data_IF_607739674709
#
_entry.id   IF_607739674709
#
_cell.length_a   1.000
_cell.length_b   1.000
_cell.length_c   1.000
_cell.angle_alpha   90.00
_cell.angle_beta   90.00
_cell.angle_gamma   90.00
#
_symmetry.space_group_name_H-M   'P 1'
#
loop_
_entity.id
_entity.type
_entity.pdbx_description
1 polymer ?
#
# COMPACT_ATOMS: atom_id res chain seq x y z
N UNK A 1 -11.82 19.53 13.60
CA UNK A 1 -12.02 18.17 13.64
C UNK A 1 -13.19 17.81 13.59
N UNK A 2 -13.45 17.11 13.04
CA UNK A 2 -14.98 16.09 12.82
C UNK A 2 -14.65 15.38 13.79
N UNK A 3 -15.53 15.18 15.00
CA UNK A 3 -15.93 13.88 16.10
C UNK A 3 -16.98 13.21 15.55
N UNK A 4 -15.94 11.73 14.87
CA UNK A 4 -17.15 11.00 14.39
C UNK A 4 -18.25 10.76 15.74
N UNK A 5 -18.86 10.70 15.17
CA UNK A 5 -20.61 9.58 15.77
C UNK A 5 -21.23 8.65 14.79
N UNK A 6 -21.37 7.48 15.80
CA UNK A 6 -21.72 6.51 15.20
C UNK A 6 -22.69 5.59 16.48
N UNK A 7 -23.67 5.51 15.46
CA UNK A 7 -25.16 5.10 15.86
C UNK A 7 -25.70 4.16 15.85
N UNK A 8 -26.23 3.20 16.60
CA UNK A 8 -26.86 1.77 16.74
C UNK A 8 -28.23 2.32 16.27
N UNK A 9 -28.96 1.65 15.29
CA UNK A 9 -30.40 2.08 14.55
C UNK A 9 -30.81 0.63 14.89
N UNK A 10 -31.95 0.67 15.88
CA UNK A 10 -32.72 -0.14 16.00
C UNK A 10 -34.32 -0.01 16.45
N UNK A 11 -35.31 -0.40 15.14
CA UNK A 11 -36.71 -0.07 15.82
C UNK A 11 -36.68 1.25 15.28
N UNK A 12 -36.12 1.94 14.55
CA UNK A 12 -36.56 3.68 14.52
C UNK A 12 -35.68 4.51 15.86
N UNK A 13 -35.13 3.49 16.32
CA UNK A 13 -34.55 4.61 17.73
C UNK A 13 -32.88 4.56 17.16
N UNK A 14 -32.13 5.54 17.71
CA UNK A 14 -31.01 5.59 17.10
C UNK A 14 -30.15 5.74 18.77
N UNK A 15 -29.49 5.03 18.91
CA UNK A 15 -28.67 4.73 19.80
C UNK A 15 -27.08 5.62 19.87
N UNK A 16 -26.49 6.34 20.46
CA UNK A 16 -25.03 6.78 20.02
C UNK A 16 -23.96 5.45 21.04
N UNK A 17 -22.89 5.29 19.79
CA UNK A 17 -22.00 4.80 20.43
C UNK A 17 -21.05 5.50 21.04
N UNK A 18 -20.48 5.63 22.16
CA UNK A 18 -19.64 6.21 22.52
C UNK A 18 -18.11 6.01 21.90
N UNK A 19 -17.43 6.76 21.77
CA UNK A 19 -16.00 6.32 21.31
C UNK A 19 -15.06 6.25 22.49
N UNK A 20 -14.18 5.41 22.54
CA UNK A 20 -13.02 5.25 23.69
C UNK A 20 -11.55 5.00 22.54
N UNK A 21 -10.44 5.12 23.57
CA UNK A 21 -9.01 4.67 22.92
C UNK A 21 -8.78 3.68 23.98
N UNK A 22 -7.84 3.11 23.17
CA UNK A 22 -7.65 1.77 23.39
C UNK A 22 -6.45 1.84 25.38
N UNK A 23 -6.89 1.11 26.23
CA UNK A 23 -6.48 1.11 27.39
C UNK A 23 -5.30 0.85 27.32
N UNK A 24 -4.63 0.41 27.03
CA UNK A 24 -3.22 -0.07 26.69
C UNK A 24 -2.84 0.13 25.05
N UNK A 25 -1.63 0.64 24.76
CA UNK A 25 -1.11 0.09 23.43
C UNK A 25 -0.65 -0.78 23.01
N UNK A 26 -0.06 -1.34 24.09
CA UNK A 26 -0.02 -3.29 23.39
C UNK A 26 -0.83 -3.90 23.12
N UNK A 27 -2.31 -3.59 23.66
CA UNK A 27 -3.77 -4.38 23.08
C UNK A 27 -4.17 -3.48 21.94
N UNK A 28 -4.11 -2.74 21.75
CA UNK A 28 -3.81 -2.01 20.01
C UNK A 28 -2.83 -2.14 19.06
N UNK A 29 -1.72 -2.44 19.18
CA UNK A 29 -0.57 -3.34 18.77
C UNK A 29 -1.29 -4.87 18.29
N UNK A 30 -1.25 -5.46 19.67
CA UNK A 30 -1.66 -7.07 19.14
C UNK A 30 -2.72 -6.99 18.26
N UNK A 31 -4.23 -6.33 18.67
CA UNK A 31 -5.20 -6.40 18.20
C UNK A 31 -4.96 -6.14 16.31
N UNK A 32 -4.31 -4.87 16.07
CA UNK A 32 -3.74 -4.95 14.46
C UNK A 32 -2.74 -5.81 13.81
N UNK A 33 -1.23 -6.02 14.85
CA UNK A 33 -0.76 -7.39 14.36
C UNK A 33 -1.63 -8.61 13.63
N UNK A 34 -2.65 -8.90 14.58
CA UNK A 34 -3.26 -10.11 14.59
C UNK A 34 -4.39 -10.18 13.12
N UNK A 35 -4.62 -8.65 12.71
CA UNK A 35 -5.52 -8.95 11.81
C UNK A 35 -5.18 -7.47 10.74
N UNK A 36 -3.71 -7.48 10.52
CA UNK A 36 -2.61 -6.88 9.88
C UNK A 36 -3.47 -7.19 8.40
N UNK A 37 -3.62 -7.97 7.65
CA UNK A 37 -3.86 -8.36 6.69
C UNK A 37 -5.32 -7.39 6.14
N UNK A 38 -5.81 -8.01 7.06
CA UNK A 38 -7.53 -7.08 6.89
C UNK A 38 -7.65 -6.49 7.08
N UNK A 39 -6.98 -5.17 7.83
CA UNK A 39 -6.82 -4.05 8.35
C UNK A 39 -5.98 -2.77 7.39
N UNK A 40 -4.86 -3.59 7.14
CA UNK A 40 -3.65 -2.75 6.16
C UNK A 40 -3.35 -3.16 5.10
N UNK A 41 -3.67 -4.58 4.59
CA UNK A 41 -3.65 -4.72 3.63
C UNK A 41 -1.53 -5.53 3.99
N UNK A 42 -1.29 -5.50 4.74
CA UNK A 42 0.34 -6.01 5.42
C UNK A 42 0.81 -7.49 5.94
N UNK A 43 1.21 -7.79 5.51
CA UNK A 43 1.64 -9.33 6.35
C UNK A 43 2.35 -9.32 7.19
N UNK A 44 2.65 -9.57 8.49
CA UNK A 44 3.05 -9.26 9.86
C UNK A 44 4.10 -9.91 9.35
N UNK A 45 5.27 -9.47 10.03
CA UNK A 45 6.66 -9.98 9.92
C UNK A 45 7.37 -9.97 11.61
N UNK A 46 7.40 -8.62 12.11
CA UNK A 46 8.13 -9.00 13.72
C UNK A 46 7.42 -7.60 14.59
N UNK A 47 7.32 -8.21 15.80
CA UNK A 47 6.38 -7.43 17.27
C UNK A 47 7.75 -6.94 17.48
N UNK A 48 7.73 -5.84 18.10
CA UNK A 48 9.00 -5.00 18.99
C UNK A 48 10.33 -5.29 18.73
N UNK A 49 10.64 -4.93 17.39
CA UNK A 49 11.68 -5.56 16.55
C UNK A 49 13.38 -4.75 17.32
N UNK A 50 13.95 -5.12 17.37
CA UNK A 50 15.38 -4.87 18.07
C UNK A 50 16.21 -3.69 17.14
N UNK A 51 16.66 -2.36 17.14
CA UNK A 51 17.13 -1.76 15.59
C UNK A 51 18.74 -2.15 16.39
N UNK A 52 19.14 -3.22 17.09
CA UNK A 52 20.86 -3.00 17.58
C UNK A 52 21.18 -2.30 18.86
N UNK A 53 22.48 -2.41 18.70
CA UNK A 53 23.13 -1.18 19.59
C UNK A 53 23.61 -0.21 19.32
N UNK A 54 23.02 0.52 18.13
CA UNK A 54 23.79 1.31 17.48
C UNK A 54 22.37 2.81 17.59
N UNK A 55 21.38 1.83 17.23
CA UNK A 55 20.61 2.85 17.26
C UNK A 55 19.60 2.64 18.62
N UNK A 56 19.41 2.04 19.54
CA UNK A 56 19.05 1.28 20.46
C UNK A 56 17.56 1.71 20.67
N UNK A 57 16.83 1.53 19.50
CA UNK A 57 15.63 1.66 19.41
C UNK A 57 14.69 0.21 19.42
N UNK A 58 13.25 0.32 18.99
CA UNK A 58 12.36 -0.48 19.09
C UNK A 58 11.37 -0.49 17.91
N UNK A 59 10.96 -0.96 17.17
CA UNK A 59 10.45 -0.74 16.15
C UNK A 59 8.86 -1.84 16.54
N UNK A 60 7.42 -0.57 16.72
CA UNK A 60 6.85 -1.87 17.28
C UNK A 60 5.93 -2.55 16.28
N UNK A 61 5.92 -2.53 15.04
CA UNK A 61 5.96 -3.65 14.12
C UNK A 61 6.28 -3.43 13.04
N UNK A 62 6.84 -4.78 12.43
CA UNK A 62 7.18 -4.63 10.75
C UNK A 62 6.52 -5.69 10.06
N UNK A 63 6.26 -5.02 8.97
CA UNK A 63 5.30 -6.09 7.63
C UNK A 63 5.71 -5.24 6.31
N UNK A 64 5.58 -6.16 5.34
CA UNK A 64 5.37 -6.31 4.20
C UNK A 64 4.06 -6.00 3.49
N UNK A 65 3.74 -5.12 2.68
CA UNK A 65 2.51 -4.60 2.08
C UNK A 65 2.00 -5.48 0.81
N UNK A 66 1.05 -4.92 -0.02
CA UNK A 66 0.42 -5.76 -0.97
C UNK A 66 1.12 -5.59 -2.16
N UNK A 67 1.80 -4.71 -2.34
CA UNK A 67 2.52 -4.15 -3.46
C UNK A 67 4.51 -4.78 -2.94
N UNK A 68 4.92 -5.26 -1.79
CA UNK A 68 6.00 -6.16 -1.75
C UNK A 68 6.69 -4.87 -0.70
N UNK A 69 5.96 -3.75 -0.85
CA UNK A 69 6.83 -2.35 -0.34
C UNK A 69 6.71 -2.70 1.13
N UNK A 70 8.04 -2.51 2.49
CA UNK A 70 8.36 -2.80 3.49
C UNK A 70 7.43 -1.86 4.40
N UNK A 71 7.11 -2.11 5.38
CA UNK A 71 6.00 -1.11 5.69
C UNK A 71 6.58 -1.36 7.48
N UNK A 72 6.63 -0.33 8.82
CA UNK A 72 6.86 0.50 9.87
C UNK A 72 6.02 0.86 10.30
N UNK A 73 4.97 0.24 11.11
CA UNK A 73 3.80 0.39 12.08
C UNK A 73 4.28 1.26 13.58
N UNK A 74 4.11 2.35 14.05
CA UNK A 74 4.13 3.13 15.48
C UNK A 74 2.75 3.51 15.81
N UNK A 75 2.53 2.88 17.22
CA UNK A 75 1.53 3.14 18.09
C UNK A 75 1.11 4.03 18.91
N UNK A 76 0.53 4.79 19.03
CA UNK A 76 0.28 6.07 20.08
C UNK A 76 -1.61 5.88 20.85
N UNK A 77 -1.15 5.78 21.76
CA UNK A 77 -2.58 5.89 23.03
C UNK A 77 -3.32 7.61 23.09
N UNK A 78 -2.60 8.40 22.54
CA UNK A 78 -2.54 10.31 22.41
C UNK A 78 -1.63 10.82 21.74
N UNK A 79 -2.56 11.90 21.32
CA UNK A 79 -1.96 12.38 20.23
C UNK A 79 -1.13 13.51 20.36
N UNK A 80 -0.71 13.31 21.87
CA UNK A 80 0.79 14.45 21.63
C UNK A 80 1.89 13.79 22.22
N UNK A 81 1.89 12.48 21.68
CA UNK A 81 2.94 11.94 21.24
C UNK A 81 3.96 11.77 19.99
N UNK A 82 5.25 12.28 19.74
CA UNK A 82 6.09 12.24 18.85
C UNK A 82 6.13 10.64 18.09
N UNK A 83 4.85 10.46 17.59
CA UNK A 83 5.40 9.29 16.49
C UNK A 83 5.72 9.48 15.51
N UNK A 84 5.39 10.38 15.24
CA UNK A 84 6.12 10.58 13.48
C UNK A 84 7.53 10.67 13.60
N UNK A 85 8.26 11.35 14.78
CA UNK A 85 9.56 11.75 14.67
C UNK A 85 10.13 10.04 15.29
N UNK A 86 9.33 9.35 15.97
CA UNK A 86 10.20 7.94 16.10
C UNK A 86 9.81 7.14 15.06
N UNK A 87 9.12 7.33 14.13
CA UNK A 87 8.99 6.72 13.01
C UNK A 87 10.25 6.97 11.91
N UNK A 88 10.00 8.06 11.81
CA UNK A 88 11.14 8.57 10.61
C UNK A 88 12.51 7.77 11.50
N UNK A 89 12.93 8.03 12.57
CA UNK A 89 14.29 7.55 12.97
C UNK A 89 14.42 5.66 12.54
N UNK A 90 13.41 4.86 12.51
CA UNK A 90 13.14 3.71 12.36
C UNK A 90 13.27 3.64 10.58
N UNK A 91 12.48 4.39 10.32
CA UNK A 91 12.46 4.24 8.35
C UNK A 91 13.72 4.45 7.82
N UNK A 92 14.60 5.38 8.45
CA UNK A 92 16.02 5.61 8.61
C UNK A 92 17.29 4.42 8.46
N UNK A 93 17.01 3.68 9.94
CA UNK A 93 17.33 2.36 10.08
C UNK A 93 16.96 1.45 9.33
N UNK A 94 15.88 1.57 8.82
CA UNK A 94 15.00 -0.01 7.28
C UNK A 94 15.95 0.09 6.44
N UNK A 95 16.15 1.66 5.76
CA UNK A 95 16.60 1.98 4.40
C UNK A 95 18.16 1.49 4.60
N UNK A 96 18.83 1.73 5.40
CA UNK A 96 20.19 1.19 6.16
C UNK A 96 20.26 -0.33 6.05
N UNK A 97 19.91 -0.85 6.74
CA UNK A 97 19.40 -2.32 7.00
C UNK A 97 18.58 -3.07 6.23
N UNK A 98 18.57 -2.74 5.06
CA UNK A 98 17.88 -3.77 4.12
C UNK A 98 18.10 -5.01 3.87
N UNK A 99 19.23 -5.55 3.75
CA UNK A 99 19.81 -7.18 4.28
C UNK A 99 19.22 -7.74 5.05
N UNK A 100 19.44 -6.88 6.69
CA UNK A 100 18.44 -7.81 7.59
C UNK A 100 16.66 -7.78 7.40
N UNK A 101 15.74 -7.24 6.64
CA UNK A 101 14.75 -7.18 6.46
C UNK A 101 14.73 -7.63 5.70
N UNK A 102 15.37 -7.94 4.45
CA UNK A 102 15.71 -8.96 3.33
C UNK A 102 15.53 -10.59 4.07
N UNK A 103 16.90 -10.77 5.32
CA UNK A 103 16.34 -12.19 5.68
C UNK A 103 15.43 -12.67 6.05
N UNK A 104 14.16 -11.73 6.98
CA UNK A 104 13.54 -11.43 7.88
C UNK A 104 12.30 -11.95 7.06
N UNK A 105 12.12 -11.04 6.18
CA UNK A 105 11.33 -11.70 4.81
C UNK A 105 11.28 -13.36 4.22
N UNK A 106 13.00 -13.19 4.03
CA UNK A 106 13.21 -14.83 3.30
C UNK A 106 12.78 -16.00 4.35
N UNK A 107 13.17 -15.89 5.80
CA UNK A 107 12.77 -16.56 6.80
C UNK A 107 11.42 -16.44 7.25
N UNK A 108 10.81 -15.41 7.22
CA UNK A 108 9.11 -15.58 7.45
C UNK A 108 7.49 -16.20 6.30
N UNK A 109 8.51 -15.46 4.97
CA UNK A 109 7.47 -15.67 4.06
C UNK A 109 7.96 -16.06 2.17
N UNK A 110 9.57 -16.66 2.70
CA UNK A 110 10.44 -17.26 1.51
C UNK A 110 10.89 -16.27 0.81
N UNK A 111 11.48 -17.14 -0.37
CA UNK A 111 12.91 -16.48 -1.28
C UNK A 111 12.17 -15.55 -2.36
N UNK A 112 10.51 -16.17 -2.61
CA UNK A 112 10.46 -15.57 -4.09
C UNK A 112 9.60 -14.22 -3.66
N UNK A 113 8.98 -13.70 -2.06
CA UNK A 113 8.46 -12.56 -1.57
C UNK A 113 10.34 -11.84 -1.26
N UNK A 114 10.83 -11.87 -0.53
CA UNK A 114 12.57 -11.52 -0.28
C UNK A 114 12.85 -10.73 -1.69
N UNK A 115 12.88 -11.56 -2.78
CA UNK A 115 13.64 -11.31 -4.34
C UNK A 115 12.79 -10.03 -4.82
N UNK A 116 11.14 -10.02 -4.23
CA UNK A 116 10.05 -9.04 -4.54
C UNK A 116 9.96 -7.55 -3.96
N UNK A 117 10.90 -7.29 -3.00
CA UNK A 117 10.80 -6.38 -2.40
C UNK A 117 10.94 -4.85 -3.14
N UNK A 118 10.23 -4.42 -3.08
CA UNK A 118 9.97 -2.83 -3.74
C UNK A 118 10.44 -1.55 -2.42
N UNK A 119 11.70 -1.39 -2.38
CA UNK A 119 12.18 -0.56 -1.39
C UNK A 119 11.92 1.38 -1.74
N UNK A 120 11.58 1.75 -3.14
CA UNK A 120 11.24 2.32 -3.51
C UNK A 120 9.70 3.38 -3.24
N UNK A 121 9.19 2.31 -2.07
CA UNK A 121 7.49 2.00 -1.90
C UNK A 121 7.45 2.21 -0.31
N UNK A 122 8.61 1.79 0.70
CA UNK A 122 8.74 1.68 1.75
C UNK A 122 7.68 3.10 2.65
N UNK A 123 6.59 2.38 3.16
CA UNK A 123 6.02 3.06 4.14
C UNK A 123 6.18 3.20 5.97
N UNK A 124 5.64 4.25 6.06
CA UNK A 124 5.75 4.75 7.62
C UNK A 124 4.32 4.79 8.25
N UNK A 125 3.50 3.86 8.59
CA UNK A 125 1.98 4.04 9.74
C UNK A 125 2.01 4.23 10.60
N UNK A 126 1.94 6.09 11.28
CA UNK A 126 1.63 6.38 12.50
C UNK A 126 0.14 5.63 13.07
N UNK A 127 -0.20 5.18 13.76
CA UNK A 127 -1.38 4.40 14.26
C UNK A 127 -1.78 4.84 16.23
N UNK A 128 -2.83 6.22 15.92
CA UNK A 128 -2.87 6.95 17.12
C UNK A 128 -4.34 7.70 17.11
N UNK A 129 -4.66 7.48 18.65
CA UNK A 129 -6.16 8.29 18.68
C UNK A 129 -6.66 9.60 18.47
N UNK A 130 -5.36 10.37 17.94
CA UNK A 130 -6.18 11.46 17.07
C UNK A 130 -4.16 12.29 17.07
N UNK A 131 -4.56 13.35 16.07
CA UNK A 131 -3.55 14.12 14.80
C UNK A 131 -3.98 15.16 15.29
N UNK A 132 -2.74 15.99 15.61
CA UNK A 132 -3.15 17.77 15.59
C UNK A 132 -2.73 17.67 13.77
N UNK A 133 -3.37 19.30 13.69
CA UNK A 133 -3.40 19.86 12.58
C UNK A 133 -1.58 20.24 12.49
N UNK A 134 -1.09 20.28 13.12
CA UNK A 134 0.25 20.11 12.98
C UNK A 134 1.26 19.15 12.56
N UNK A 135 1.18 18.52 13.26
CA UNK A 135 1.26 16.51 12.71
C UNK A 135 1.15 16.62 10.76
N UNK A 136 -0.34 16.33 10.92
CA UNK A 136 -0.68 16.66 9.28
C UNK A 136 -0.22 17.31 8.26
N UNK A 137 0.46 18.33 8.86
CA UNK A 137 1.20 19.72 8.17
C UNK A 137 2.03 19.18 7.97
N UNK A 138 3.00 18.34 9.08
CA UNK A 138 4.55 18.10 8.89
C UNK A 138 4.68 16.78 8.32
N UNK A 139 3.99 15.99 7.78
CA UNK A 139 4.07 14.81 7.05
C UNK A 139 3.49 15.26 5.58
N UNK A 140 3.63 16.82 5.22
CA UNK A 140 2.71 17.19 3.79
C UNK A 140 4.61 17.94 3.36
N UNK A 141 5.51 18.06 4.38
CA UNK A 141 6.68 18.32 4.21
C UNK A 141 7.92 18.00 3.78
N UNK A 142 7.02 16.39 4.45
CA UNK A 142 8.68 15.14 3.90
C UNK A 142 8.53 14.44 3.11
N UNK A 143 9.21 14.23 2.05
CA UNK A 143 9.41 13.64 1.15
C UNK A 143 9.39 12.24 1.17
N UNK A 144 8.76 11.90 1.77
CA UNK A 144 8.17 10.01 2.44
C UNK A 144 6.93 9.29 2.58
N UNK A 145 6.57 8.15 2.18
CA UNK A 145 5.34 7.57 2.26
C UNK A 145 5.22 7.63 3.68
N UNK A 146 4.45 8.80 4.56
CA UNK A 146 4.01 8.80 5.65
C UNK A 146 2.32 8.61 5.58
N UNK A 147 1.62 7.68 6.40
CA UNK A 147 0.52 7.72 6.91
C UNK A 147 -0.16 7.28 8.39
N UNK A 148 -1.23 9.01 8.57
CA UNK A 148 -1.30 8.74 9.68
C UNK A 148 -2.85 8.55 9.73
N UNK A 149 -2.37 7.52 10.57
CA UNK A 149 -4.26 6.68 10.89
C UNK A 149 -4.69 6.73 11.90
N UNK A 150 -6.09 7.88 12.44
CA UNK A 150 -6.90 7.82 13.07
C UNK A 150 -7.54 6.31 13.77
N UNK A 151 -7.23 5.70 14.69
CA UNK A 151 -8.43 4.56 15.30
C UNK A 151 -9.33 5.11 16.71
N UNK A 152 -10.87 4.97 16.08
CA UNK A 152 -11.63 4.79 17.22
C UNK A 152 -12.21 3.64 17.79
N UNK A 153 -12.37 3.06 18.91
CA UNK A 153 -13.36 1.77 19.19
C UNK A 153 -14.18 2.40 19.66
N UNK A 154 -15.39 1.48 19.49
CA UNK A 154 -17.35 1.73 19.71
C UNK A 154 -17.37 0.32 21.02
N UNK A 155 -17.56 0.52 21.92
CA UNK A 155 -18.34 -0.57 22.48
C UNK A 155 -17.10 -1.40 22.61
N UNK A 156 -17.87 -2.86 22.29
CA UNK A 156 -16.37 -3.92 22.59
C UNK A 156 -15.66 -4.41 21.28
N UNK A 157 -16.61 -4.38 19.99
CA UNK A 157 -16.32 -5.17 18.88
C UNK A 157 -15.80 -3.95 17.92
N UNK A 158 -16.28 -2.99 17.72
CA UNK A 158 -16.20 -2.43 16.15
C UNK A 158 -15.21 -1.36 16.86
N UNK A 159 -13.94 -1.21 15.88
CA UNK A 159 -12.95 -0.22 15.28
C UNK A 159 -13.00 0.03 14.12
N UNK A 160 -13.15 1.52 13.89
CA UNK A 160 -12.54 2.62 12.96
C UNK A 160 -11.25 2.98 12.56
N UNK A 161 -10.90 2.86 11.57
CA UNK A 161 -9.42 3.09 10.97
C UNK A 161 -9.92 4.06 10.39
N UNK A 162 -9.18 5.50 10.23
CA UNK A 162 -9.08 6.59 9.21
C UNK A 162 -8.03 7.49 8.89
N UNK A 163 -7.57 7.15 7.23
CA UNK A 163 -6.68 7.99 6.97
C UNK A 163 -6.64 9.66 6.96
N UNK A 164 -5.91 10.07 7.94
CA UNK A 164 -6.44 11.61 8.32
C UNK A 164 -5.20 12.04 7.02
N UNK A 165 -4.26 11.85 6.66
CA UNK A 165 -3.66 12.23 5.17
C UNK A 165 -3.49 11.45 3.82
N UNK A 166 -3.80 11.80 2.68
CA UNK A 166 -4.03 11.31 1.81
C UNK A 166 -2.83 11.73 1.01
N UNK A 167 -1.59 11.46 0.85
CA UNK A 167 -0.62 11.96 -0.06
C UNK A 167 0.53 10.86 -0.42
N UNK A 168 0.45 10.36 -1.24
CA UNK A 168 1.85 9.55 -1.60
C UNK A 168 3.14 10.35 -2.77
N UNK A 169 3.67 10.43 -2.07
CA UNK A 169 4.76 11.44 -2.77
C UNK A 169 5.93 10.26 -3.72
N UNK A 170 6.28 10.46 -4.76
CA UNK A 170 7.36 9.83 -5.45
C UNK A 170 8.71 10.09 -4.56
N UNK A 171 9.30 8.63 -3.71
CA UNK A 171 9.98 8.95 -2.40
C UNK A 171 11.15 9.19 -3.01
N UNK A 172 11.94 10.35 -2.88
CA UNK A 172 13.33 10.96 -3.29
C UNK A 172 14.13 9.74 -2.86
N UNK A 173 14.36 8.99 -2.17
CA UNK A 173 15.43 7.74 -1.89
C UNK A 173 15.89 7.20 -2.99
N UNK A 174 15.20 7.06 -4.10
CA UNK A 174 15.81 6.78 -5.43
C UNK A 174 17.24 7.63 -6.10
N UNK A 175 17.10 9.24 -5.73
CA UNK A 175 18.26 9.91 -5.93
C UNK A 175 19.53 9.77 -5.14
N UNK A 176 20.02 8.66 -5.09
CA UNK A 176 21.48 8.58 -4.57
C UNK A 176 22.38 9.33 -6.03
N UNK A 177 23.50 10.17 -5.32
CA UNK A 177 24.01 10.48 -6.22
C UNK A 177 25.62 9.66 -6.86
N UNK A 178 25.00 8.93 -8.10
CA UNK A 178 26.30 8.69 -8.84
C UNK A 178 27.44 8.31 -8.54
N UNK A 179 28.05 7.96 -7.42
CA UNK A 179 29.31 7.92 -7.16
C UNK A 179 30.47 7.62 -8.32
N UNK A 180 30.98 8.33 -8.42
CA UNK A 180 32.39 8.41 -9.52
C UNK A 180 32.39 7.37 -10.32
N UNK A 181 32.64 7.06 -11.33
CA UNK A 181 33.18 6.16 -12.00
C UNK A 181 34.62 5.41 -11.91
N UNK A 182 34.97 4.52 -11.25
CA UNK A 182 35.72 3.29 -11.71
C UNK A 182 35.85 2.51 -12.22
N UNK A 183 36.26 1.99 -13.78
CA UNK A 183 36.52 1.69 -14.60
C UNK A 183 37.23 0.17 -14.16
N UNK A 184 35.96 -0.95 -14.32
CA UNK A 184 36.52 -2.50 -13.95
C UNK A 184 35.57 -3.20 -14.93
N UNK A 185 36.17 -3.35 -15.99
CA UNK A 185 35.37 -4.50 -17.23
C UNK A 185 35.69 -5.76 -16.62
N UNK A 186 34.81 -6.77 -16.71
CA UNK A 186 34.88 -8.36 -16.74
C UNK A 186 33.87 -8.38 -15.69
N UNK A 187 31.96 -8.60 -16.25
CA UNK A 187 31.61 -10.17 -16.54
C UNK A 187 30.63 -9.71 -17.15
N UNK A 188 30.21 -10.22 -18.45
CA UNK A 188 29.22 -9.89 -19.09
C UNK A 188 27.77 -11.19 -18.29
N UNK A 189 27.04 -10.97 -17.83
CA UNK A 189 26.38 -12.09 -17.17
C UNK A 189 25.13 -12.17 -19.10
N UNK A 190 25.08 -14.09 -19.40
CA UNK A 190 23.91 -13.85 -19.91
C UNK A 190 22.47 -13.58 -19.58
N UNK A 191 21.84 -13.33 -20.57
CA UNK A 191 20.92 -12.34 -20.62
C UNK A 191 19.28 -13.44 -19.93
N UNK A 192 19.08 -13.47 -18.74
CA UNK A 192 18.31 -14.15 -18.15
C UNK A 192 17.02 -13.12 -18.54
N UNK A 193 16.28 -13.00 -19.17
CA UNK A 193 14.72 -12.20 -19.62
C UNK A 193 14.63 -11.63 -18.42
N UNK A 194 15.01 -10.48 -18.24
CA UNK A 194 14.51 -8.92 -17.01
C UNK A 194 12.91 -8.70 -17.97
N UNK A 195 12.13 -8.84 -16.97
CA UNK A 195 10.45 -8.47 -17.64
C UNK A 195 11.05 -6.76 -17.46
N UNK A 196 10.41 -6.05 -18.54
CA UNK A 196 10.43 -4.71 -19.20
C UNK A 196 9.72 -4.08 -17.88
N UNK A 197 10.30 -2.60 -17.49
CA UNK A 197 9.81 -2.09 -16.48
C UNK A 197 8.32 -1.41 -17.30
N UNK A 198 7.20 -1.17 -16.24
CA UNK A 198 6.64 -0.30 -16.64
C UNK A 198 6.55 0.69 -17.60
N UNK A 199 7.42 1.91 -17.24
CA UNK A 199 7.84 2.91 -18.17
C UNK A 199 8.59 2.63 -19.60
N UNK A 200 9.23 1.61 -19.22
CA UNK A 200 10.01 0.62 -20.93
C UNK A 200 8.58 0.17 -21.64
N UNK A 201 7.55 -0.54 -20.84
CA UNK A 201 6.14 -0.53 -21.75
C UNK A 201 5.46 0.02 -22.11
N UNK A 202 5.41 0.98 -21.39
CA UNK A 202 4.09 2.61 -22.20
C UNK A 202 5.39 3.68 -22.67
N UNK A 203 6.79 3.55 -23.06
CA UNK A 203 7.91 3.86 -24.33
C UNK A 203 7.42 3.14 -25.33
N UNK A 204 6.90 1.35 -25.35
CA UNK A 204 6.63 0.65 -26.56
C UNK A 204 5.39 0.80 -27.32
N UNK A 205 4.79 1.37 -26.31
CA UNK A 205 3.02 1.30 -26.29
C UNK A 205 2.72 2.67 -27.82
N UNK A 206 1.59 1.72 -28.38
CA UNK A 206 0.89 2.61 -29.05
C UNK A 206 0.15 4.29 -28.47
N UNK A 207 0.10 4.78 -29.39
CA UNK A 207 -0.77 6.20 -28.07
C UNK A 207 -2.13 5.88 -28.45
N UNK A 208 -2.70 4.94 -28.90
CA UNK A 208 -4.27 4.43 -28.35
C UNK A 208 -3.63 4.00 -26.57
N UNK A 209 -2.90 2.81 -26.56
CA UNK A 209 -2.28 2.33 -25.60
C UNK A 209 -1.95 3.04 -23.84
N UNK A 210 -1.23 4.22 -24.81
CA UNK A 210 -0.92 5.16 -23.58
C UNK A 210 -2.32 6.12 -23.37
N UNK A 211 -2.52 6.71 -23.86
CA UNK A 211 -3.91 7.77 -23.99
C UNK A 211 -5.09 6.24 -22.86
N UNK A 212 -5.21 5.00 -23.00
CA UNK A 212 -6.05 4.08 -22.36
C UNK A 212 -5.61 4.21 -21.20
N UNK A 213 -4.40 4.41 -20.93
CA UNK A 213 -3.01 4.01 -19.25
C UNK A 213 -3.77 5.65 -18.68
N UNK A 214 -3.61 6.66 -19.47
CA UNK A 214 -3.45 7.78 -18.73
C UNK A 214 -5.16 8.13 -18.20
N UNK A 215 -5.93 7.52 -18.93
CA UNK A 215 -7.52 7.78 -18.41
C UNK A 215 -8.03 6.68 -17.57
N UNK A 216 -7.48 5.58 -17.62
CA UNK A 216 -7.95 4.95 -16.50
C UNK A 216 -7.09 4.83 -15.28
N UNK A 217 -5.97 5.78 -15.34
CA UNK A 217 -5.04 6.03 -14.02
C UNK A 217 -5.98 6.87 -13.76
N UNK A 218 -6.33 8.12 -13.92
CA UNK A 218 -6.92 9.30 -14.35
C UNK A 218 -8.91 8.98 -13.33
N UNK A 219 -9.13 8.19 -14.19
CA UNK A 219 -10.80 7.79 -13.58
C UNK A 219 -10.62 7.15 -12.16
N UNK A 220 -9.53 6.11 -11.88
CA UNK A 220 -9.52 5.47 -10.48
C UNK A 220 -9.09 6.66 -9.67
N UNK A 221 -8.16 7.15 -9.85
CA UNK A 221 -7.70 8.07 -8.92
C UNK A 221 -8.99 9.66 -8.25
N UNK A 222 -9.68 9.60 -9.76
CA UNK A 222 -11.02 10.38 -9.20
C UNK A 222 -12.19 9.78 -8.54
N UNK A 223 -12.09 8.41 -8.05
CA UNK A 223 -12.95 8.40 -7.06
C UNK A 223 -12.86 8.83 -5.63
N UNK A 224 -11.75 9.72 -4.86
CA UNK A 224 -11.81 10.25 -3.89
C UNK A 224 -10.36 10.64 -3.40
N UNK A 225 -10.63 11.48 -2.18
CA UNK A 225 -9.19 11.83 -2.34
C UNK A 225 -8.68 11.37 -1.61
N UNK A 226 -8.67 10.07 -0.78
CA UNK A 226 -8.58 9.09 -0.19
C UNK A 226 -7.55 7.74 -0.91
N UNK A 227 -7.73 8.13 -2.02
CA UNK A 227 -6.73 7.44 -3.55
C UNK A 227 -5.54 7.03 -3.37
N UNK A 228 -4.89 6.59 -3.40
CA UNK A 228 -3.52 6.47 -3.30
C UNK A 228 -2.59 5.86 -4.71
N UNK A 229 -2.17 6.69 -5.62
CA UNK A 229 -1.82 6.06 -7.07
C UNK A 229 -0.15 5.51 -6.40
N UNK A 230 0.27 4.39 -6.92
CA UNK A 230 1.60 4.25 -6.39
C UNK A 230 2.24 3.39 -8.13
N UNK A 231 3.45 4.37 -8.62
CA UNK A 231 4.32 3.12 -9.93
C UNK A 231 5.04 2.23 -9.26
N UNK A 232 4.79 1.68 -9.38
CA UNK A 232 5.76 0.31 -9.32
C UNK A 232 6.86 -0.13 -10.25
N UNK A 233 8.10 -0.86 -10.30
CA UNK A 233 9.03 -1.22 -11.55
C UNK A 233 8.22 -2.48 -12.53
N UNK A 234 6.90 -2.47 -12.34
CA UNK A 234 6.08 -3.59 -13.32
C UNK A 234 4.89 -2.91 -13.41
N UNK A 235 3.74 -2.33 -12.75
CA UNK A 235 2.94 -2.09 -12.47
C UNK A 235 2.60 -0.56 -11.92
N UNK A 236 0.87 -0.27 -12.18
CA UNK A 236 0.48 0.69 -11.46
C UNK A 236 -0.25 0.33 -10.10
N UNK A 237 -0.23 0.40 -8.90
CA UNK A 237 -0.97 0.26 -7.88
C UNK A 237 -2.05 1.47 -7.28
N UNK A 238 -3.33 1.01 -6.94
CA UNK A 238 -4.08 2.19 -6.93
C UNK A 238 -5.01 1.81 -5.80
N UNK A 239 -4.77 2.73 -3.99
CA UNK A 239 -4.99 2.20 -2.93
C UNK A 239 -5.84 2.79 -2.28
N UNK A 240 -6.31 2.31 -1.17
CA UNK A 240 -6.89 3.50 0.16
C UNK A 240 -5.46 2.75 1.12
N UNK A 241 -6.32 2.11 2.40
CA UNK A 241 -5.35 1.75 2.70
C UNK A 241 -4.89 -0.14 2.14
N UNK A 242 -6.01 -0.59 1.50
CA UNK A 242 -5.12 -1.61 0.29
C UNK A 242 -5.26 -1.32 -0.74
N UNK A 243 -4.64 -2.42 -1.53
CA UNK A 243 -4.99 -2.02 -2.92
C UNK A 243 -6.23 -2.63 -3.48
N UNK A 244 -6.74 -1.60 -4.61
CA UNK A 244 -8.24 -1.85 -5.01
C UNK A 244 -8.07 -2.71 -6.57
N UNK A 245 -7.15 -1.54 -7.24
CA UNK A 245 -6.75 -2.28 -8.57
C UNK A 245 -5.31 -2.12 -8.68
N UNK A 246 -4.72 -3.32 -9.72
CA UNK A 246 -3.32 -3.14 -10.47
C UNK A 246 -3.65 -2.58 -12.07
N UNK A 247 -3.06 -2.00 -12.72
CA UNK A 247 -2.84 -1.66 -14.01
C UNK A 247 -1.38 -2.25 -14.82
N UNK A 248 -1.44 -3.03 -15.26
CA UNK A 248 0.05 -3.85 -16.18
C UNK A 248 -0.51 -3.04 -17.43
N UNK A 249 0.72 -1.86 -18.11
CA UNK A 249 0.74 -1.72 -19.36
C UNK A 249 1.70 -2.61 -20.04
N UNK A 250 0.87 -3.33 -21.55
CA UNK A 250 1.92 -3.87 -22.53
C UNK A 250 1.67 -3.14 -23.96
N UNK A 251 2.52 -2.97 -24.74
CA UNK A 251 2.68 -2.42 -25.92
C UNK A 251 1.26 -2.41 -26.74
N UNK A 252 0.93 -3.29 -26.87
CA UNK A 252 -0.82 -3.40 -27.16
C UNK A 252 -1.92 -3.47 -26.01
N UNK A 253 -2.44 -3.71 -25.39
CA UNK A 253 -2.98 -3.68 -24.15
C UNK A 253 -3.08 -3.55 -22.79
N UNK A 254 -3.92 -3.01 -21.98
CA UNK A 254 -3.51 -3.14 -20.80
C UNK A 254 -4.35 -4.26 -19.77
N UNK A 255 -3.26 -4.77 -18.85
CA UNK A 255 -4.29 -5.78 -17.86
C UNK A 255 -4.90 -4.50 -16.78
N UNK A 256 -6.04 -4.67 -16.08
CA UNK A 256 -6.43 -4.81 -14.83
C UNK A 256 -6.61 -5.92 -13.56
N UNK A 257 -5.53 -5.80 -13.04
CA UNK A 257 -6.45 -6.21 -12.26
C UNK A 257 -6.99 -6.00 -10.44
N UNK A 258 -8.55 -6.50 -10.26
CA UNK A 258 -9.16 -6.10 -9.40
C UNK A 258 -9.40 -6.70 -8.36
N UNK A 259 -9.39 -6.64 -7.03
CA UNK A 259 -9.53 -6.95 -5.45
C UNK A 259 -11.19 -7.57 -5.23
N UNK A 260 -12.12 -8.47 -6.54
CA UNK A 260 -12.81 -8.64 -6.24
C UNK A 260 -13.26 -10.55 -6.70
N UNK A 261 -14.07 -11.31 -5.74
CA UNK A 261 -14.32 -12.40 -6.14
C UNK A 261 -14.68 -12.77 -7.49
N UNK A 262 -14.24 -13.41 -8.44
CA UNK A 262 -14.47 -13.70 -9.19
C UNK A 262 -15.70 -14.64 -9.49
N UNK A 263 -15.76 -15.32 -8.49
CA UNK A 263 -17.31 -16.16 -8.85
C UNK A 263 -18.57 -15.36 -8.33
N UNK A 264 -18.28 -13.34 -7.80
CA UNK A 264 -19.31 -12.78 -8.33
C UNK A 264 -19.65 -12.04 -9.26
N UNK A 265 -18.96 -12.21 -10.52
CA UNK A 265 -18.50 -11.64 -11.86
C UNK A 265 -18.97 -12.87 -12.82
N UNK A 266 -19.74 -12.48 -13.84
CA UNK A 266 -20.12 -12.86 -15.31
C UNK A 266 -19.33 -13.16 -15.73
N UNK A 267 -17.82 -13.77 -15.86
CA UNK A 267 -16.75 -13.81 -17.11
C UNK A 267 -16.96 -13.97 -18.32
N UNK A 268 -16.36 -13.26 -19.06
CA UNK A 268 -16.91 -13.08 -20.61
C UNK A 268 -14.99 -13.23 -21.07
N UNK A 269 -15.43 -13.99 -21.94
CA UNK A 269 -14.32 -14.64 -22.56
C UNK A 269 -13.35 -13.55 -23.71
N UNK A 270 -12.24 -13.34 -23.47
CA UNK A 270 -11.45 -12.23 -24.04
C UNK A 270 -11.38 -10.95 -23.32
N UNK A 271 -12.13 -10.61 -22.19
CA UNK A 271 -12.35 -9.62 -21.49
C UNK A 271 -11.78 -9.55 -20.02
N UNK A 272 -12.77 -10.36 -19.60
CA UNK A 272 -12.37 -10.68 -18.34
C UNK A 272 -12.09 -12.26 -17.94
N UNK A 273 -11.44 -12.79 -16.85
CA UNK A 273 -10.59 -13.83 -16.12
C UNK A 273 -10.65 -14.15 -14.63
N UNK A 274 -10.81 -15.34 -14.48
CA UNK A 274 -10.18 -15.32 -12.78
C UNK A 274 -8.45 -15.70 -12.92
N UNK A 275 -7.67 -15.19 -12.37
CA UNK A 275 -6.38 -14.99 -11.90
C UNK A 275 -6.16 -15.48 -10.32
N UNK A 276 -7.21 -16.03 -9.54
CA UNK A 276 -6.48 -16.36 -7.91
C UNK A 276 -5.74 -17.48 -8.17
N UNK A 277 -5.41 -18.15 -9.19
CA UNK A 277 -4.67 -19.63 -9.07
C UNK A 277 -3.18 -19.60 -9.93
N UNK A 278 -3.15 -18.49 -10.44
CA UNK A 278 -2.24 -17.82 -11.56
C UNK A 278 -1.26 -17.01 -11.20
N UNK A 279 -0.23 -17.37 -11.18
CA UNK A 279 0.41 -15.76 -10.50
C UNK A 279 0.76 -14.43 -11.59
N UNK A 280 0.43 -13.54 -11.05
CA UNK A 280 0.49 -12.51 -11.97
C UNK A 280 1.10 -11.44 -11.01
N UNK A 281 1.53 -10.08 -11.67
CA UNK A 281 1.67 -9.07 -10.83
C UNK A 281 0.93 -8.27 -10.22
N UNK A 282 0.87 -7.08 -9.59
CA UNK A 282 -0.10 -6.89 -8.78
C UNK A 282 -0.64 -7.58 -7.44
N UNK A 283 -2.02 -7.19 -6.87
CA UNK A 283 -3.09 -7.89 -6.18
C UNK A 283 -4.34 -7.85 -7.32
N UNK A 284 -5.11 -8.73 -6.57
CA UNK A 284 -6.30 -9.09 -6.84
C UNK A 284 -6.88 -10.36 -7.85
N UNK A 285 -7.91 -10.59 -7.50
CA UNK A 285 -8.07 -12.28 -8.53
C UNK A 285 -8.97 -11.83 -9.66
N UNK A 286 -9.74 -11.30 -10.17
CA UNK A 286 -10.16 -10.17 -11.45
C UNK A 286 -9.28 -10.14 -12.28
N UNK A 287 -8.84 -10.52 -13.25
CA UNK A 287 -7.96 -9.54 -14.58
C UNK A 287 -8.81 -9.24 -15.65
N UNK A 288 -9.12 -7.75 -15.81
CA UNK A 288 -9.68 -7.50 -17.06
C UNK A 288 -8.63 -7.08 -17.83
N UNK A 289 -8.83 -7.56 -19.36
CA UNK A 289 -7.64 -6.90 -20.88
C UNK A 289 -8.74 -5.76 -21.16
N UNK A 290 -7.68 -4.60 -21.63
CA UNK A 290 -8.27 -3.46 -22.25
C UNK A 290 -7.67 -3.13 -23.39
N UNK A 291 -8.31 -3.50 -24.99
CA UNK A 291 -7.72 -2.88 -26.11
C UNK A 291 -7.86 -1.57 -26.29
N UNK A 292 -8.99 -1.02 -25.99
CA UNK A 292 -9.34 0.50 -26.25
C UNK A 292 -10.04 0.99 -25.35
N UNK A 293 -9.89 2.16 -25.94
CA UNK A 293 -11.39 2.80 -24.34
C UNK A 293 -12.98 2.47 -24.16
N UNK A 294 -13.58 2.10 -25.28
CA UNK A 294 -14.65 1.54 -25.16
C UNK A 294 -14.97 0.04 -24.13
N UNK A 295 -13.25 -0.99 -24.17
CA UNK A 295 -13.18 -1.79 -23.29
C UNK A 295 -12.96 -0.92 -21.35
N UNK A 296 -12.24 0.40 -21.62
CA UNK A 296 -12.55 0.98 -20.16
C UNK A 296 -13.97 1.22 -19.98
N UNK A 297 -14.76 1.78 -21.01
CA UNK A 297 -16.52 2.31 -20.02
C UNK A 297 -16.90 0.81 -19.94
N UNK A 298 -16.73 -0.60 -20.48
CA UNK A 298 -17.30 -2.10 -19.91
C UNK A 298 -16.51 -1.51 -18.39
N UNK A 299 -15.38 -1.69 -18.38
CA UNK A 299 -14.48 -2.12 -16.90
C UNK A 299 -14.99 -1.20 -15.77
N UNK A 300 -15.45 -0.10 -16.18
CA UNK A 300 -15.97 1.11 -14.96
C UNK A 300 -16.82 0.58 -13.72
N UNK A 301 -17.92 -0.50 -13.97
CA UNK A 301 -18.79 -1.10 -13.16
C UNK A 301 -18.25 -1.84 -12.11
N UNK A 302 -16.99 -2.65 -12.55
CA UNK A 302 -15.95 -3.59 -12.21
C UNK A 302 -14.97 -3.09 -11.03
N UNK A 303 -14.84 -2.05 -11.64
CA UNK A 303 -13.99 -0.78 -11.03
C UNK A 303 -14.13 -0.20 -9.83
N UNK A 304 -15.10 0.36 -10.25
CA UNK A 304 -16.22 1.32 -8.97
C UNK A 304 -16.30 0.07 -7.98
N UNK A 305 -16.97 -1.07 -8.32
CA UNK A 305 -17.00 -2.33 -6.99
C UNK A 305 -15.72 -2.55 -6.76
N UNK A 306 -14.64 -2.53 -7.13
CA UNK A 306 -13.60 -3.14 -6.60
C UNK A 306 -13.27 -2.37 -5.51
N UNK A 307 -13.30 -0.77 -6.18
CA UNK A 307 -13.14 0.23 -4.92
C UNK A 307 -14.00 0.22 -4.04
N UNK A 308 -15.42 -0.08 -4.07
CA UNK A 308 -16.33 0.31 -2.85
C UNK A 308 -15.97 -0.86 -2.11
N UNK A 309 -15.96 -2.29 -2.56
CA UNK A 309 -15.32 -3.32 -1.52
C UNK A 309 -14.16 -3.49 -0.88
N UNK A 310 -12.92 -3.30 -1.98
CA UNK A 310 -11.96 -3.72 -1.33
C UNK A 310 -11.20 -2.85 -0.35
#
# INVERSE_FOLDING_TARGET
>A
MSDIQLFHLSNGTANELSSQAAKLEKQLQGLIETNMPTFLGVRFLASEYATGKTHRGRIDSLGIDENGCPVIIEYKRHSNENVINQGLFYLDWLLDHQAEFRWLVMEKLGKDVAEQIEWAGTRLLCIAADFTRYDQHSVQQIPRNIELIRYKLFGDDLLLLELVNAQSVPDATAAKPAAAAVVSEVDKPKPTGKDKSLEEQLALATSEIRELYAQTTSFMTAFGDDVQEKRLKLYTAFRRLKNFACVIAYPNRLLITLKLDPASVVLEEGFSRDVSQVGHWGTGDLELTLYRLADLERAKPLIERSYAEG
#
